data_IF_181377506598
#
_entry.id   IF_181377506598
#
_cell.length_a   1.000
_cell.length_b   1.000
_cell.length_c   1.000
_cell.angle_alpha   90.00
_cell.angle_beta   90.00
_cell.angle_gamma   90.00
#
_symmetry.space_group_name_H-M   'P 1'
#
loop_
_entity.id
_entity.type
_entity.pdbx_description
1 polymer ?
#
# COMPACT_ATOMS: atom_id res chain seq x y z
N UNK A 1 -3.88 31.32 -50.15
CA UNK A 1 -3.90 29.54 -49.52
C UNK A 1 -3.83 30.12 -47.93
N UNK A 2 -4.77 30.19 -47.03
CA UNK A 2 -4.48 30.27 -45.85
C UNK A 2 -4.26 28.66 -44.81
N UNK A 3 -3.08 28.90 -43.95
CA UNK A 3 -2.90 27.45 -43.77
C UNK A 3 -3.10 27.59 -42.16
N UNK A 4 -4.09 27.07 -41.76
CA UNK A 4 -4.55 27.02 -40.22
C UNK A 4 -3.54 25.63 -39.80
N UNK A 5 -3.04 26.27 -38.94
CA UNK A 5 -2.06 25.50 -38.02
C UNK A 5 -3.00 24.83 -36.95
N UNK A 6 -2.93 23.50 -37.10
CA UNK A 6 -3.67 22.76 -35.46
C UNK A 6 -2.57 22.84 -34.98
N UNK A 7 -2.69 23.37 -33.81
CA UNK A 7 -1.91 23.53 -32.15
C UNK A 7 -2.62 21.90 -31.61
N UNK A 8 -1.65 20.61 -31.59
CA UNK A 8 -1.59 19.66 -30.80
C UNK A 8 -1.61 19.99 -29.49
N UNK A 9 -2.29 20.69 -28.54
CA UNK A 9 -1.79 20.11 -27.08
C UNK A 9 -1.55 19.10 -26.69
N UNK A 10 -0.33 18.55 -26.27
CA UNK A 10 0.11 17.42 -25.82
C UNK A 10 -0.35 17.91 -24.18
N UNK A 11 -1.56 17.65 -23.34
CA UNK A 11 -1.91 17.80 -22.38
C UNK A 11 -0.65 16.42 -21.42
N UNK A 12 0.38 16.59 -20.98
CA UNK A 12 1.29 15.87 -20.18
C UNK A 12 0.56 15.71 -18.99
N UNK A 13 0.13 14.51 -18.57
CA UNK A 13 -0.58 14.25 -17.43
C UNK A 13 0.71 13.55 -16.61
N UNK A 14 1.06 14.82 -15.72
CA UNK A 14 2.20 14.77 -14.73
C UNK A 14 1.31 13.56 -14.09
N UNK A 15 1.86 12.63 -13.92
CA UNK A 15 1.69 11.41 -13.23
C UNK A 15 2.12 11.63 -11.90
N UNK A 16 1.19 12.40 -11.05
CA UNK A 16 1.21 12.07 -9.49
C UNK A 16 2.17 11.00 -9.41
N UNK A 17 2.80 11.19 -8.86
CA UNK A 17 4.30 9.99 -8.65
C UNK A 17 3.59 9.41 -7.33
N UNK A 18 3.68 7.87 -7.02
CA UNK A 18 2.87 7.94 -5.71
C UNK A 18 4.27 8.26 -4.73
N UNK A 19 3.95 9.30 -4.29
CA UNK A 19 5.00 10.38 -2.65
C UNK A 19 4.54 9.65 -1.91
N UNK A 20 4.45 8.61 -1.36
CA UNK A 20 4.20 7.86 -0.25
C UNK A 20 5.94 6.86 -0.46
N UNK A 21 6.74 7.66 -0.20
CA UNK A 21 7.66 6.17 0.35
C UNK A 21 8.11 5.67 2.07
N UNK A 22 6.97 5.76 2.29
CA UNK A 22 6.53 4.49 4.06
C UNK A 22 5.33 4.58 3.99
N UNK A 23 4.70 3.35 3.89
CA UNK A 23 3.26 2.78 4.58
C UNK A 23 3.21 3.80 5.82
N UNK A 24 1.93 4.26 5.82
CA UNK A 24 1.48 4.79 7.12
C UNK A 24 0.30 3.89 7.75
N UNK A 25 -0.01 3.91 9.05
CA UNK A 25 -0.59 3.29 10.23
C UNK A 25 -1.72 3.03 9.82
N UNK A 26 -1.88 2.06 9.39
CA UNK A 26 -3.82 1.33 9.37
C UNK A 26 -4.38 0.42 10.31
N UNK A 27 -5.57 1.05 10.69
CA UNK A 27 -6.21 -0.10 11.58
C UNK A 27 -7.35 -0.27 11.41
N UNK A 28 -8.19 -1.25 11.23
CA UNK A 28 -9.53 -1.82 10.92
C UNK A 28 -9.83 -2.52 12.74
N UNK A 29 -10.61 -1.80 13.06
CA UNK A 29 -11.65 -2.18 14.34
C UNK A 29 -13.18 -2.08 14.37
N UNK A 30 -13.42 -3.34 14.45
CA UNK A 30 -14.58 -3.83 14.91
C UNK A 30 -15.01 -4.16 16.50
N UNK A 31 -14.50 -3.48 16.89
CA UNK A 31 -14.96 -3.48 18.91
C UNK A 31 -15.29 -2.33 18.97
N UNK A 32 -15.99 -2.47 20.25
CA UNK A 32 -16.29 -0.87 20.93
C UNK A 32 -15.46 -0.02 21.02
N UNK A 33 -15.42 1.06 20.38
CA UNK A 33 -14.14 2.65 20.25
C UNK A 33 -13.28 2.63 21.46
N UNK A 34 -14.39 2.87 22.86
CA UNK A 34 -14.42 2.89 24.10
C UNK A 34 -13.77 1.89 25.12
N UNK A 35 -13.66 1.04 24.41
CA UNK A 35 -13.40 -0.50 25.28
C UNK A 35 -11.83 -0.70 24.79
N UNK A 36 -11.29 -0.15 23.67
CA UNK A 36 -9.79 -0.41 22.72
C UNK A 36 -8.44 -0.54 23.96
N UNK A 37 -8.19 -1.73 24.07
CA UNK A 37 -6.59 -2.23 25.03
C UNK A 37 -7.06 -1.85 26.20
N UNK A 38 -8.23 -2.08 26.64
CA UNK A 38 -8.79 -1.79 28.14
C UNK A 38 -8.61 -0.32 28.01
N UNK A 39 -9.02 0.22 27.55
CA UNK A 39 -9.57 2.21 27.65
C UNK A 39 -10.93 2.33 28.48
N UNK A 40 -11.56 0.74 29.00
CA UNK A 40 -12.71 1.03 29.64
C UNK A 40 -13.75 2.09 30.07
N UNK A 41 -14.03 2.52 28.58
CA UNK A 41 -14.94 3.91 28.93
C UNK A 41 -13.99 4.63 28.84
N UNK A 42 -12.46 5.17 29.73
CA UNK A 42 -11.98 6.30 29.20
C UNK A 42 -11.33 7.01 27.89
N UNK A 43 -12.81 7.88 26.97
CA UNK A 43 -12.55 8.53 26.08
C UNK A 43 -11.55 8.96 25.71
N UNK A 44 -10.64 9.52 26.75
CA UNK A 44 -9.13 10.22 26.68
C UNK A 44 -8.16 9.09 26.11
N UNK A 45 -8.00 8.20 26.62
CA UNK A 45 -7.39 7.00 26.66
C UNK A 45 -7.31 6.35 25.28
N UNK A 46 -8.34 6.09 25.40
CA UNK A 46 -9.30 5.18 23.81
C UNK A 46 -8.56 6.04 23.00
N UNK A 47 -8.71 7.43 22.52
CA UNK A 47 -8.50 8.38 21.91
C UNK A 47 -6.84 8.31 21.57
N UNK A 48 -6.52 8.63 22.35
CA UNK A 48 -5.08 8.26 22.49
C UNK A 48 -4.25 6.76 21.44
N UNK A 49 -4.86 6.07 21.89
CA UNK A 49 -4.47 4.47 20.85
C UNK A 49 -5.04 4.94 19.83
N UNK A 50 -5.59 5.49 19.08
CA UNK A 50 -6.33 5.74 17.79
C UNK A 50 -5.10 6.66 17.04
N UNK A 51 -4.81 7.85 17.76
CA UNK A 51 -4.12 8.78 17.50
C UNK A 51 -2.87 8.04 16.80
N UNK A 52 -2.59 6.72 17.73
CA UNK A 52 -1.21 6.33 16.96
C UNK A 52 -1.58 5.64 15.34
N UNK A 53 -2.41 5.98 14.75
CA UNK A 53 -2.54 5.70 13.46
C UNK A 53 -2.78 6.77 12.63
N UNK A 54 -2.49 6.79 11.22
CA UNK A 54 -2.83 7.63 10.74
C UNK A 54 -4.66 7.52 9.31
N UNK A 55 -4.51 5.86 9.26
CA UNK A 55 -6.04 5.63 9.17
C UNK A 55 -6.66 4.49 10.01
N UNK A 56 -7.74 4.87 10.02
CA UNK A 56 -8.37 3.94 10.68
C UNK A 56 -9.98 3.64 10.14
N UNK A 57 -10.64 2.67 10.28
CA UNK A 57 -11.58 1.83 9.97
C UNK A 57 -12.58 1.59 11.46
N UNK A 58 -13.76 1.98 11.45
CA UNK A 58 -15.08 1.36 12.28
C UNK A 58 -15.88 0.62 12.00
N UNK A 59 -16.23 -0.51 12.74
CA UNK A 59 -17.05 -1.71 12.55
C UNK A 59 -18.70 -1.33 11.59
N UNK A 60 -19.64 -1.97 11.85
CA UNK A 60 -20.86 -1.66 11.43
C UNK A 60 -21.76 -1.28 12.92
N UNK A 61 -22.62 -0.44 12.68
CA UNK A 61 -23.74 -0.13 13.50
C UNK A 61 -23.53 1.07 14.80
N UNK A 62 -22.06 1.30 14.88
CA UNK A 62 -21.34 2.14 15.59
C UNK A 62 -22.01 3.39 15.24
N UNK A 63 -22.55 3.84 13.78
CA UNK A 63 -23.18 5.12 13.72
C UNK A 63 -24.51 5.49 14.02
N UNK A 64 -25.24 3.60 14.18
CA UNK A 64 -26.84 3.71 14.93
C UNK A 64 -27.05 4.15 16.51
N UNK A 65 -27.41 5.53 16.17
CA UNK A 65 -27.94 6.42 17.56
C UNK A 65 -28.12 4.90 18.70
N UNK A 66 -28.87 3.66 18.28
CA UNK A 66 -29.09 2.92 19.68
C UNK A 66 -28.06 1.86 19.93
N UNK A 67 -26.97 2.15 18.81
CA UNK A 67 -25.65 1.26 19.70
C UNK A 67 -25.48 1.96 20.84
N UNK A 68 -24.88 0.96 21.72
CA UNK A 68 -24.87 1.09 23.30
C UNK A 68 -23.22 2.05 23.29
N UNK A 69 -21.95 2.21 22.04
CA UNK A 69 -21.10 2.42 21.97
C UNK A 69 -20.79 3.69 21.35
N UNK A 70 -22.36 4.36 20.74
CA UNK A 70 -21.94 5.30 19.68
C UNK A 70 -21.76 6.83 19.95
N UNK A 71 -22.41 7.10 21.07
CA UNK A 71 -22.08 8.30 21.84
C UNK A 71 -20.71 8.62 22.04
N UNK A 72 -20.06 7.51 22.30
CA UNK A 72 -18.61 7.45 22.70
C UNK A 72 -17.67 7.26 21.66
N UNK A 73 -18.11 6.67 20.46
CA UNK A 73 -17.11 6.36 19.27
C UNK A 73 -17.63 7.76 18.25
N UNK A 74 -18.95 8.55 18.33
CA UNK A 74 -18.93 10.09 18.11
C UNK A 74 -17.98 11.19 18.86
N UNK A 75 -17.77 10.76 19.72
CA UNK A 75 -16.66 11.69 20.55
C UNK A 75 -15.01 11.93 20.65
N UNK A 76 -14.97 10.08 20.37
CA UNK A 76 -13.65 9.78 20.15
C UNK A 76 -13.45 10.12 18.62
N UNK A 77 -14.31 9.73 17.20
CA UNK A 77 -13.77 10.61 16.02
C UNK A 77 -13.65 11.90 16.24
N UNK A 78 -14.63 12.95 16.99
CA UNK A 78 -14.45 14.35 17.40
C UNK A 78 -12.75 14.38 17.94
N UNK A 79 -12.29 13.65 18.70
CA UNK A 79 -11.22 14.13 19.63
C UNK A 79 -10.02 13.97 18.51
N UNK A 80 -10.06 12.82 17.48
CA UNK A 80 -8.80 12.53 16.78
C UNK A 80 -9.01 13.27 15.12
N UNK A 81 -10.37 13.16 14.58
CA UNK A 81 -10.18 13.37 13.18
C UNK A 81 -9.08 14.49 12.49
N UNK A 82 -8.83 15.53 13.47
CA UNK A 82 -7.66 16.39 12.83
C UNK A 82 -6.38 15.56 12.42
N UNK A 83 -6.11 14.78 13.07
CA UNK A 83 -4.90 13.63 12.61
C UNK A 83 -5.18 12.62 12.12
N UNK A 84 -6.17 12.11 11.91
CA UNK A 84 -6.44 10.52 12.09
C UNK A 84 -7.64 10.46 10.65
N UNK A 85 -7.35 9.99 9.66
CA UNK A 85 -8.61 9.69 8.66
C UNK A 85 -9.47 8.99 8.92
N UNK A 86 -10.90 8.72 8.87
CA UNK A 86 -11.55 7.79 9.94
C UNK A 86 -12.67 7.25 8.41
N UNK A 87 -12.24 5.98 8.60
CA UNK A 87 -13.71 5.27 7.48
C UNK A 87 -15.17 4.44 8.44
N UNK A 88 -15.93 4.87 7.92
CA UNK A 88 -16.93 4.29 8.51
C UNK A 88 -17.79 3.04 7.68
N UNK A 89 -17.43 1.58 8.60
CA UNK A 89 -17.69 0.20 7.32
C UNK A 89 -19.19 0.33 7.05
N UNK A 90 -19.28 -0.26 6.16
CA UNK A 90 -20.83 -0.35 5.29
C UNK A 90 -20.55 -1.91 4.47
N UNK A 91 -21.47 -2.79 4.78
CA UNK A 91 -21.21 -3.81 3.63
C UNK A 91 -22.00 -3.83 2.67
N UNK A 92 -21.34 -3.92 1.11
CA UNK A 92 -22.38 -3.59 -0.37
C UNK A 92 -22.98 -5.36 -0.91
N UNK A 93 -22.22 -5.84 -0.35
CA UNK A 93 -22.77 -7.19 -0.61
C UNK A 93 -23.65 -8.03 0.08
N UNK A 94 -23.38 -9.66 -0.09
CA UNK A 94 -24.04 -10.23 0.87
C UNK A 94 -22.93 -11.15 1.60
N UNK A 95 -22.81 -10.32 2.83
CA UNK A 95 -21.64 -10.73 4.13
C UNK A 95 -22.18 -11.66 4.33
N UNK A 96 -23.56 -11.95 4.92
CA UNK A 96 -23.86 -12.72 5.88
C UNK A 96 -25.00 -14.07 5.26
N UNK A 97 -25.01 -14.93 5.31
CA UNK A 97 -25.99 -16.05 4.86
C UNK A 97 -27.23 -15.84 5.44
N UNK A 98 -28.66 -15.55 4.72
CA UNK A 98 -29.88 -15.51 5.15
C UNK A 98 -30.16 -13.67 5.21
N UNK A 99 -29.30 -13.14 5.52
CA UNK A 99 -29.66 -11.46 5.70
C UNK A 99 -29.86 -11.10 3.59
N UNK A 100 -31.22 -10.02 4.01
CA UNK A 100 -31.42 -9.83 2.96
C UNK A 100 -29.75 -8.71 2.57
N UNK A 101 -29.04 -8.18 1.96
CA UNK A 101 -28.46 -6.89 2.05
C UNK A 101 -29.02 -5.76 1.57
N UNK A 102 -28.42 -4.69 2.17
CA UNK A 102 -28.94 -3.10 2.41
C UNK A 102 -29.51 -2.83 0.97
N UNK A 103 -30.49 -2.62 0.36
CA UNK A 103 -31.21 -1.72 -0.88
C UNK A 103 -29.77 -0.10 -0.88
N UNK A 104 -30.12 0.37 -1.87
CA UNK A 104 -29.57 1.72 -2.01
C UNK A 104 -29.91 2.55 -1.01
N UNK A 105 -31.14 2.55 -0.62
CA UNK A 105 -31.25 3.96 0.08
C UNK A 105 -30.69 4.01 1.29
N UNK A 106 -31.17 2.44 2.28
CA UNK A 106 -30.56 2.10 3.63
C UNK A 106 -29.23 2.55 2.98
N UNK A 107 -27.89 1.87 1.89
CA UNK A 107 -27.12 2.11 2.46
C UNK A 107 -26.45 3.73 2.22
N UNK A 108 -27.47 4.59 1.54
CA UNK A 108 -27.40 6.23 2.00
C UNK A 108 -27.62 6.42 2.88
N UNK A 109 -28.30 6.22 3.89
CA UNK A 109 -28.94 6.39 5.37
C UNK A 109 -27.32 6.34 6.34
N UNK A 110 -26.87 4.92 6.03
CA UNK A 110 -25.71 4.79 6.71
C UNK A 110 -24.64 5.37 6.61
N UNK A 111 -24.10 5.96 4.87
CA UNK A 111 -23.73 6.78 4.60
C UNK A 111 -23.45 8.43 5.33
N UNK A 112 -24.96 8.45 5.65
CA UNK A 112 -25.09 10.08 5.86
C UNK A 112 -25.10 10.05 7.79
N UNK A 113 -25.66 8.63 8.33
CA UNK A 113 -25.25 8.36 9.78
C UNK A 113 -23.78 8.62 9.94
N UNK A 114 -22.93 8.04 9.08
CA UNK A 114 -21.68 7.78 9.16
C UNK A 114 -20.71 9.40 8.88
N UNK A 115 -21.27 10.41 8.05
CA UNK A 115 -21.02 11.25 7.83
C UNK A 115 -21.29 12.84 8.92
N UNK A 116 -22.29 12.26 9.46
CA UNK A 116 -22.96 13.07 10.89
C UNK A 116 -22.18 12.93 11.92
N UNK A 117 -21.33 11.76 12.35
CA UNK A 117 -19.81 11.48 13.00
C UNK A 117 -19.18 12.41 12.99
N UNK A 118 -18.61 12.81 11.37
CA UNK A 118 -17.51 13.18 11.23
C UNK A 118 -16.38 12.31 10.63
N UNK A 119 -17.00 11.33 10.42
CA UNK A 119 -15.86 10.53 9.18
C UNK A 119 -15.72 11.10 7.39
N UNK A 120 -14.23 10.81 7.23
CA UNK A 120 -13.86 11.02 6.60
C UNK A 120 -13.72 10.46 5.08
N UNK A 121 -14.63 9.09 5.14
CA UNK A 121 -14.52 8.12 4.43
C UNK A 121 -15.78 7.16 4.85
N UNK A 122 -15.89 6.54 3.83
CA UNK A 122 -16.73 5.00 4.14
C UNK A 122 -15.56 3.81 3.38
N UNK A 123 -15.86 2.90 4.06
CA UNK A 123 -15.50 1.83 3.81
C UNK A 123 -16.11 0.56 3.68
N UNK A 124 -16.42 -0.04 2.17
CA UNK A 124 -17.15 -0.57 1.94
C UNK A 124 -16.68 -1.94 1.47
N UNK A 125 -17.12 -2.90 2.45
CA UNK A 125 -16.76 -4.23 2.24
C UNK A 125 -17.61 -4.85 1.21
N UNK A 126 -17.48 -6.18 1.11
CA UNK A 126 -18.24 -7.02 0.24
C UNK A 126 -18.37 -6.41 -1.42
N UNK A 127 -17.20 -5.84 -1.89
CA UNK A 127 -17.61 -5.09 -3.03
C UNK A 127 -17.56 -5.71 -4.26
N UNK A 128 -17.22 -6.92 -4.45
CA UNK A 128 -17.26 -7.59 -5.47
C UNK A 128 -18.46 -8.49 -6.23
N UNK A 129 -18.26 -8.70 -7.14
CA UNK A 129 -19.22 -9.29 -8.03
C UNK A 129 -19.81 -11.24 -7.46
N UNK A 130 -18.33 -11.10 -6.67
CA UNK A 130 -18.61 -12.49 -5.91
C UNK A 130 -19.41 -12.44 -4.90
N UNK A 131 -19.55 -11.73 -4.41
CA UNK A 131 -20.66 -11.16 -3.15
C UNK A 131 -21.89 -10.48 -3.61
N UNK A 132 -21.99 -10.86 -5.38
CA UNK A 132 -23.49 -10.05 -5.64
C UNK A 132 -23.76 -8.65 -5.97
N UNK A 133 -22.38 -8.05 -5.91
CA UNK A 133 -22.71 -6.77 -6.09
C UNK A 133 -22.91 -6.80 -7.39
N UNK A 134 -23.51 -5.87 -8.75
CA UNK A 134 -23.10 -5.31 -9.70
C UNK A 134 -22.27 -3.59 -9.86
N UNK A 135 -21.83 -3.66 -11.33
CA UNK A 135 -21.33 -2.55 -11.48
C UNK A 135 -21.94 -1.07 -11.26
N UNK A 136 -23.32 -1.47 -11.64
CA UNK A 136 -24.29 -0.34 -11.22
C UNK A 136 -24.17 0.22 -9.47
N UNK A 137 -24.24 -1.07 -9.01
CA UNK A 137 -24.53 -0.91 -7.28
C UNK A 137 -23.47 -0.61 -6.78
N UNK A 138 -22.05 -0.76 -7.41
CA UNK A 138 -20.51 0.00 -7.31
C UNK A 138 -21.06 1.62 -7.73
N UNK A 139 -21.02 2.03 -8.25
CA UNK A 139 -21.00 2.96 -9.09
C UNK A 139 -22.40 3.80 -7.90
N UNK A 140 -23.40 3.67 -8.13
CA UNK A 140 -24.12 4.67 -7.02
C UNK A 140 -23.69 4.50 -5.34
N UNK A 141 -23.17 3.45 -5.15
CA UNK A 141 -22.72 3.58 -3.85
C UNK A 141 -21.43 4.62 -4.12
N UNK A 142 -20.40 4.62 -4.60
CA UNK A 142 -19.34 5.30 -4.80
C UNK A 142 -19.47 6.88 -4.88
N UNK A 143 -20.36 7.16 -6.15
CA UNK A 143 -20.94 8.25 -6.26
C UNK A 143 -21.51 9.18 -4.96
N UNK A 144 -22.33 8.26 -4.96
CA UNK A 144 -23.09 8.99 -3.33
C UNK A 144 -22.33 9.52 -2.28
N UNK A 145 -21.31 8.59 -2.32
CA UNK A 145 -20.44 8.75 -1.01
C UNK A 145 -19.47 10.04 -1.18
N UNK A 146 -18.96 10.19 -2.53
CA UNK A 146 -18.56 11.10 -3.17
C UNK A 146 -19.51 12.60 -3.35
N UNK A 147 -20.69 12.36 -3.38
CA UNK A 147 -21.35 13.30 -3.34
C UNK A 147 -21.65 14.22 -1.99
N UNK A 148 -21.59 13.36 -1.12
CA UNK A 148 -21.00 13.46 0.37
C UNK A 148 -19.73 14.31 0.58
N UNK A 149 -19.01 14.72 -0.15
CA UNK A 149 -17.51 14.93 0.14
C UNK A 149 -16.61 13.65 0.62
N UNK A 150 -17.39 12.62 0.97
CA UNK A 150 -16.39 11.66 1.59
C UNK A 150 -15.57 10.76 0.44
N UNK A 151 -14.56 9.89 0.94
CA UNK A 151 -13.39 9.31 0.29
C UNK A 151 -14.41 7.51 0.51
N UNK A 152 -14.13 6.98 -0.65
CA UNK A 152 -14.60 5.84 -0.99
C UNK A 152 -13.50 4.57 -0.40
N UNK A 153 -13.02 3.53 0.34
CA UNK A 153 -12.28 2.74 0.45
C UNK A 153 -13.07 1.45 0.35
N UNK A 154 -12.79 0.51 -0.93
CA UNK A 154 -13.31 -0.34 -0.90
C UNK A 154 -12.86 -2.16 -0.88
N UNK A 155 -13.42 -2.82 -0.26
CA UNK A 155 -12.74 -4.14 -0.40
C UNK A 155 -13.41 -5.22 -0.88
N UNK A 156 -12.19 -6.19 -1.80
CA UNK A 156 -12.71 -6.99 -2.05
C UNK A 156 -11.50 -8.30 -2.59
N UNK A 157 -11.69 -9.50 -3.07
CA UNK A 157 -10.61 -10.22 -2.97
C UNK A 157 -10.23 -10.08 -4.90
N UNK A 158 -10.67 -9.52 -5.60
CA UNK A 158 -10.97 -9.89 -7.12
C UNK A 158 -10.49 -8.36 -7.63
N UNK A 159 -9.31 -7.86 -8.26
CA UNK A 159 -9.09 -6.37 -8.59
C UNK A 159 -9.97 -6.32 -9.91
N UNK A 160 -9.94 -6.94 -10.71
CA UNK A 160 -10.86 -6.57 -11.35
C UNK A 160 -11.88 -6.66 -11.05
N UNK A 161 -13.01 -6.91 -10.48
CA UNK A 161 -14.44 -6.59 -10.03
C UNK A 161 -14.43 -5.03 -9.44
N UNK A 162 -13.64 -4.69 -9.17
CA UNK A 162 -12.89 -3.24 -8.67
C UNK A 162 -12.49 -2.15 -10.08
N UNK A 163 -11.93 -2.86 -10.68
CA UNK A 163 -11.54 -1.82 -11.32
C UNK A 163 -11.51 -2.03 -13.33
N UNK A 164 -11.66 -3.17 -13.45
CA UNK A 164 -11.63 -3.86 -14.68
C UNK A 164 -13.46 -3.40 -15.63
N UNK A 165 -13.16 -2.76 -16.73
CA UNK A 165 -14.55 -2.73 -17.45
C UNK A 165 -14.82 -3.82 -18.19
N UNK A 166 -14.34 -4.88 -18.36
CA UNK A 166 -14.24 -6.24 -18.60
C UNK A 166 -16.52 -6.39 -18.72
N UNK A 167 -16.73 -6.49 -19.81
CA UNK A 167 -18.14 -7.03 -20.18
C UNK A 167 -18.58 -8.23 -19.07
N UNK A 168 -19.33 -8.36 -18.14
CA UNK A 168 -19.90 -9.64 -17.68
C UNK A 168 -21.41 -9.78 -17.82
N UNK A 169 -22.27 -10.74 -18.41
CA UNK A 169 -23.61 -10.69 -18.54
C UNK A 169 -24.46 -10.20 -17.47
N UNK A 170 -23.78 -10.51 -16.41
CA UNK A 170 -24.86 -10.80 -15.13
C UNK A 170 -24.64 -9.20 -14.41
N UNK A 171 -22.92 -9.48 -13.98
CA UNK A 171 -22.92 -8.10 -13.10
C UNK A 171 -22.41 -6.46 -13.50
N UNK A 172 -22.04 -6.73 -15.09
CA UNK A 172 -21.35 -5.39 -15.72
C UNK A 172 -21.43 -5.71 -16.86
N UNK A 173 -22.74 -6.01 -17.39
CA UNK A 173 -23.23 -6.13 -18.90
C UNK A 173 -22.93 -5.17 -20.37
N UNK A 174 -23.07 -3.71 -19.70
CA UNK A 174 -22.55 -2.89 -20.26
C UNK A 174 -21.03 -2.41 -20.34
N UNK A 175 -19.97 -2.85 -19.86
CA UNK A 175 -18.44 -2.81 -19.80
C UNK A 175 -18.27 -1.75 -18.96
N UNK A 176 -18.99 -0.97 -18.12
CA UNK A 176 -19.21 0.13 -17.45
C UNK A 176 -17.41 0.04 -16.24
N UNK A 177 -16.92 1.37 -16.90
CA UNK A 177 -15.67 1.65 -15.96
C UNK A 177 -16.19 1.56 -14.61
N UNK A 178 -15.20 1.49 -13.75
CA UNK A 178 -14.76 1.97 -12.31
C UNK A 178 -14.98 3.48 -12.03
N UNK A 179 -16.14 3.09 -10.40
CA UNK A 179 -16.56 4.53 -9.98
C UNK A 179 -15.26 5.09 -9.34
N UNK A 180 -14.26 4.32 -8.97
CA UNK A 180 -13.08 4.37 -8.39
C UNK A 180 -12.18 5.38 -8.63
N UNK A 181 -11.56 6.73 -8.16
CA UNK A 181 -10.85 7.42 -8.72
C UNK A 181 -9.15 7.68 -7.47
N UNK A 182 -8.72 8.83 -8.29
CA UNK A 182 -7.63 8.99 -7.22
C UNK A 182 -8.04 9.45 -5.75
N UNK A 183 -9.30 9.89 -5.27
CA UNK A 183 -9.54 10.11 -4.38
C UNK A 183 -9.48 9.09 -3.04
N UNK A 184 -9.85 8.31 -3.91
CA UNK A 184 -10.37 6.79 -3.14
C UNK A 184 -8.81 5.51 -2.67
N UNK A 185 -9.28 4.55 -2.06
CA UNK A 185 -8.67 3.67 -1.57
C UNK A 185 -9.14 2.41 -1.93
N UNK A 186 -7.95 1.15 -1.95
CA UNK A 186 -8.37 0.09 -2.32
C UNK A 186 -7.89 -0.95 -1.49
N UNK A 187 -8.74 -1.65 -0.62
CA UNK A 187 -8.27 -2.94 1.04
C UNK A 187 -7.40 -4.12 0.14
N UNK A 188 -6.09 -4.37 0.31
CA UNK A 188 -5.64 -5.42 -0.21
C UNK A 188 -5.89 -6.13 0.94
N UNK A 189 -6.97 -7.36 1.72
CA UNK A 189 -7.04 -8.03 2.58
C UNK A 189 -7.08 -9.47 1.85
N UNK A 190 -6.82 -10.94 2.17
CA UNK A 190 -5.23 -10.72 3.31
C UNK A 190 -3.96 -10.35 2.40
N UNK A 191 -3.13 -9.72 2.82
CA UNK A 191 -2.04 -9.60 2.25
C UNK A 191 -0.76 -10.37 2.06
N UNK A 192 0.39 -10.26 2.33
CA UNK A 192 0.81 -11.27 2.64
C UNK A 192 1.13 -12.53 3.55
N UNK A 193 0.41 -12.16 4.74
CA UNK A 193 0.02 -12.65 5.58
C UNK A 193 -1.61 -13.33 5.15
N UNK A 194 -1.96 -14.33 5.21
CA UNK A 194 -3.48 -14.96 5.14
C UNK A 194 -3.54 -15.86 6.07
N UNK A 195 -4.55 -15.56 7.22
CA UNK A 195 -4.87 -16.56 8.42
C UNK A 195 -3.37 -17.17 9.14
N UNK A 196 -3.04 -16.02 9.70
CA UNK A 196 -1.10 -16.54 10.22
C UNK A 196 -0.77 -17.23 9.82
N UNK A 197 -0.25 -16.98 8.92
CA UNK A 197 0.43 -18.29 7.70
C UNK A 197 1.15 -16.78 7.03
N UNK A 198 2.60 -16.79 6.26
CA UNK A 198 2.65 -16.45 5.02
C UNK A 198 2.16 -17.27 4.02
N UNK A 199 1.99 -16.06 3.21
CA UNK A 199 1.01 -15.99 1.70
C UNK A 199 1.09 -18.13 1.46
N UNK A 200 0.38 -18.35 1.39
CA UNK A 200 -0.31 -20.40 0.76
C UNK A 200 -0.56 -20.11 -0.29
N UNK A 201 -0.36 -21.68 -1.00
CA UNK A 201 -0.83 -21.93 -2.62
C UNK A 201 -2.15 -21.44 -2.67
N UNK A 202 -2.50 -20.14 -2.54
CA UNK A 202 -4.14 -20.76 -3.50
C UNK A 202 -3.71 -21.41 -4.84
N UNK A 203 -4.52 -23.13 -4.71
CA UNK A 203 -5.12 -23.38 -5.75
C UNK A 203 -4.52 -23.80 -6.79
N UNK A 204 -3.72 -22.77 -7.64
CA UNK A 204 -3.49 -22.97 -9.03
C UNK A 204 -1.99 -21.67 -8.95
N UNK A 205 -1.92 -20.75 -8.31
CA UNK A 205 -0.53 -20.31 -8.10
C UNK A 205 0.70 -21.06 -7.33
N UNK A 206 1.71 -21.20 -7.20
CA UNK A 206 2.87 -21.03 -6.67
C UNK A 206 2.78 -19.93 -5.41
N UNK A 207 3.54 -20.17 -3.93
CA UNK A 207 3.24 -19.04 -2.98
C UNK A 207 3.84 -17.69 -3.30
N UNK A 208 4.61 -17.42 -3.87
CA UNK A 208 4.44 -15.97 -4.16
C UNK A 208 4.08 -15.13 -5.40
N UNK A 209 3.49 -16.16 -6.45
CA UNK A 209 2.88 -16.00 -7.64
C UNK A 209 1.54 -15.37 -7.84
N UNK A 210 1.12 -15.64 -7.01
CA UNK A 210 -0.59 -14.57 -6.77
C UNK A 210 0.22 -13.67 -6.31
N UNK A 211 0.88 -13.24 -4.98
CA UNK A 211 1.33 -12.04 -4.38
C UNK A 211 1.76 -11.38 -5.81
N UNK A 212 2.95 -11.40 -6.15
CA UNK A 212 3.37 -10.83 -7.87
C UNK A 212 2.67 -10.47 -9.02
N UNK A 213 1.40 -11.67 -9.32
CA UNK A 213 0.63 -11.30 -10.61
C UNK A 213 -0.20 -10.03 -9.93
N UNK A 214 -0.69 -10.52 -8.53
CA UNK A 214 -2.12 -9.83 -8.04
C UNK A 214 -1.07 -7.61 -7.82
N UNK A 215 0.06 -7.59 -7.72
CA UNK A 215 0.51 -6.33 -7.59
C UNK A 215 1.00 -5.79 -9.07
N UNK A 216 1.50 -6.74 -10.25
CA UNK A 216 1.43 -6.20 -11.08
C UNK A 216 -0.01 -5.63 -11.49
N UNK A 217 -1.05 -6.14 -11.48
CA UNK A 217 -2.10 -6.30 -11.79
C UNK A 217 -3.15 -5.04 -10.84
N UNK A 218 -2.50 -4.80 -10.12
CA UNK A 218 -2.73 -3.65 -9.09
C UNK A 218 -2.25 -2.23 -9.55
N UNK A 219 -0.85 -2.42 -9.69
CA UNK A 219 -0.05 -1.15 -10.32
C UNK A 219 -0.43 -1.00 -12.19
N UNK A 220 -0.76 -1.97 -12.98
CA UNK A 220 -1.26 -1.36 -14.32
C UNK A 220 -2.75 -0.32 -14.12
N UNK A 221 -3.69 -0.54 -12.95
CA UNK A 221 -4.68 0.24 -13.15
C UNK A 221 -4.35 1.45 -12.10
N UNK A 222 -3.19 1.31 -10.96
CA UNK A 222 -3.11 2.77 -10.61
C UNK A 222 -2.44 3.90 -11.53
N UNK A 223 -1.73 3.25 -12.58
CA UNK A 223 -1.24 3.87 -13.29
C UNK A 223 -2.38 4.58 -14.21
N UNK A 224 -3.53 3.95 -14.47
CA UNK A 224 -4.78 4.80 -15.42
C UNK A 224 -5.67 5.95 -14.11
N UNK A 225 -5.59 5.04 -13.09
CA UNK A 225 -6.97 5.26 -11.93
C UNK A 225 -6.44 6.20 -10.91
N UNK A 226 -5.17 5.88 -10.54
CA UNK A 226 -4.38 7.03 -9.40
C UNK A 226 -4.92 6.70 -7.91
N UNK A 227 -5.49 5.61 -7.66
CA UNK A 227 -6.11 5.34 -6.34
C UNK A 227 -4.92 4.83 -5.30
N UNK A 228 -5.11 5.46 -4.50
CA UNK A 228 -4.27 4.58 -3.24
C UNK A 228 -4.68 3.06 -2.75
N UNK A 229 -3.35 2.03 -2.61
CA UNK A 229 -3.73 0.96 -2.10
C UNK A 229 -3.41 0.82 -0.48
N UNK A 230 -4.28 0.14 0.54
CA UNK A 230 -4.13 0.07 1.42
C UNK A 230 -3.93 -1.39 2.03
N UNK A 231 -2.86 -1.73 2.48
CA UNK A 231 -3.09 -3.55 2.89
C UNK A 231 -2.93 -3.86 4.49
N UNK A 232 -3.76 -5.04 4.32
CA UNK A 232 -4.51 -5.73 6.06
C UNK A 232 -3.81 -7.36 6.08
N UNK A 233 -3.35 -7.39 7.01
CA UNK A 233 -2.91 -8.86 7.10
C UNK A 233 -3.96 -9.29 8.06
N UNK A 234 -4.19 -11.14 7.47
CA UNK A 234 -5.08 -11.74 8.52
C UNK A 234 -4.91 -12.67 9.47
N UNK A 235 -4.65 -12.13 10.77
CA UNK A 235 -4.13 -13.40 11.62
C UNK A 235 -4.56 -14.72 11.56
N UNK A 236 -3.73 -15.33 12.37
CA UNK A 236 -4.87 -17.01 12.83
C UNK A 236 -5.70 -17.09 13.84
N UNK A 237 -6.26 -17.56 14.37
CA UNK A 237 -8.20 -17.58 14.66
C UNK A 237 -7.57 -17.08 16.30
N UNK A 238 -6.50 -17.44 16.45
CA UNK A 238 -6.00 -16.87 18.12
C UNK A 238 -5.17 -15.37 17.84
N UNK A 239 -5.05 -14.92 16.27
CA UNK A 239 -4.66 -13.65 16.84
C UNK A 239 -3.54 -12.98 16.91
N UNK A 240 -2.38 -14.15 16.92
CA UNK A 240 -1.45 -14.41 17.29
C UNK A 240 -0.49 -13.11 16.36
N UNK A 241 0.32 -12.64 17.09
CA UNK A 241 1.52 -11.75 16.42
C UNK A 241 2.37 -12.50 16.15
N UNK A 242 3.13 -12.30 15.19
CA UNK A 242 4.73 -12.39 14.76
C UNK A 242 5.46 -11.33 14.05
N UNK A 243 6.29 -10.55 14.84
CA UNK A 243 7.34 -10.04 14.57
C UNK A 243 7.98 -10.13 13.02
N UNK A 244 8.62 -10.94 12.84
CA UNK A 244 8.76 -11.34 11.30
C UNK A 244 7.87 -11.26 10.02
N UNK A 245 6.18 -11.89 10.46
CA UNK A 245 5.38 -11.56 9.88
C UNK A 245 5.05 -10.71 9.50
N UNK A 246 5.30 -9.33 10.44
CA UNK A 246 4.54 -7.81 10.77
C UNK A 246 5.72 -7.02 9.46
N UNK A 247 7.06 -7.39 10.35
CA UNK A 247 7.81 -6.85 9.43
C UNK A 247 8.07 -7.22 8.02
N UNK A 248 8.17 -8.05 7.45
CA UNK A 248 8.08 -8.67 5.84
C UNK A 248 6.77 -7.90 5.30
N UNK A 249 5.69 -7.52 6.01
CA UNK A 249 4.47 -7.19 5.39
C UNK A 249 4.79 -5.70 5.30
N UNK A 250 5.11 -5.40 6.23
CA UNK A 250 5.43 -3.77 5.93
C UNK A 250 6.46 -3.23 5.08
N UNK A 251 7.80 -3.66 4.82
CA UNK A 251 8.74 -4.21 4.04
C UNK A 251 8.06 -4.08 2.89
N UNK A 252 7.40 -5.19 2.09
CA UNK A 252 6.39 -5.30 0.96
C UNK A 252 5.25 -4.49 0.77
N UNK A 253 4.76 -3.96 1.50
CA UNK A 253 3.74 -2.89 1.44
C UNK A 253 4.83 -1.51 0.87
N UNK A 254 5.78 -1.08 1.49
CA UNK A 254 6.73 -0.16 1.21
C UNK A 254 7.31 -0.43 -0.45
N UNK A 255 7.45 -1.71 -0.36
CA UNK A 255 8.16 -1.44 -1.73
C UNK A 255 7.09 -1.61 -2.98
N UNK A 256 5.80 -2.13 -2.81
CA UNK A 256 4.57 -1.46 -3.63
C UNK A 256 3.94 -0.33 -3.31
N UNK A 257 4.79 0.62 -2.30
CA UNK A 257 4.25 1.94 -2.55
C UNK A 257 2.58 2.00 -2.27
N UNK A 258 2.42 1.35 -1.11
CA UNK A 258 0.71 1.31 -0.66
C UNK A 258 0.65 2.55 0.61
N UNK A 259 -0.41 3.03 0.87
CA UNK A 259 -0.27 4.38 1.20
C UNK A 259 -0.22 3.83 2.60
N UNK A 260 -0.70 2.76 2.97
CA UNK A 260 -1.00 2.52 4.50
C UNK A 260 -0.83 0.82 4.70
N UNK A 261 -0.35 0.62 5.68
CA UNK A 261 -0.66 -0.84 6.08
C UNK A 261 -0.91 -1.31 7.52
N UNK A 262 -1.55 -2.23 7.92
CA UNK A 262 -2.04 -2.68 9.38
C UNK A 262 -1.76 -4.31 9.46
N UNK A 263 -1.60 -4.16 10.42
CA UNK A 263 -1.97 -5.92 11.21
C UNK A 263 -3.39 -6.22 11.69
N UNK A 264 -4.04 -6.95 11.14
CA UNK A 264 -5.15 -7.40 11.36
C UNK A 264 -5.14 -8.28 12.58
N UNK A 265 -6.26 -8.03 13.42
CA UNK A 265 -6.14 -8.57 15.22
C UNK A 265 -7.42 -9.47 14.97
N UNK A 266 -7.29 -10.77 15.51
CA UNK A 266 -8.27 -11.73 15.03
C UNK A 266 -9.93 -11.40 15.28
N UNK A 267 -10.92 -11.60 14.39
CA UNK A 267 -11.67 -10.93 13.63
C UNK A 267 -11.97 -9.04 13.63
N UNK A 268 -10.68 -8.50 13.59
CA UNK A 268 -10.39 -7.06 13.54
C UNK A 268 -10.94 -6.75 14.89
N UNK A 269 -10.79 -7.34 15.96
CA UNK A 269 -11.04 -6.93 17.30
C UNK A 269 -12.47 -7.32 17.59
N UNK A 270 -13.34 -7.60 16.85
CA UNK A 270 -14.70 -7.79 16.97
C UNK A 270 -15.28 -8.48 18.05
N UNK A 271 -14.60 -9.83 18.44
CA UNK A 271 -14.70 -10.96 19.06
C UNK A 271 -14.08 -11.44 19.39
N UNK A 272 -14.01 -12.47 21.05
CA UNK A 272 -12.86 -13.43 21.38
C UNK A 272 -12.16 -14.03 20.43
N UNK A 273 -11.26 -14.42 20.81
CA UNK A 273 -10.27 -14.06 21.72
C UNK A 273 -9.81 -12.59 21.67
N UNK A 274 -9.70 -12.01 20.79
CA UNK A 274 -9.13 -10.23 20.58
C UNK A 274 -9.75 -9.28 20.64
N UNK A 275 -11.24 -9.34 21.34
CA UNK A 275 -12.12 -8.63 21.55
C UNK A 275 -11.57 -7.50 22.17
N UNK A 276 -11.57 -6.49 21.17
CA UNK A 276 -11.23 -5.21 21.74
C UNK A 276 -10.09 -4.96 22.07
N UNK A 277 -8.71 -5.63 21.19
CA UNK A 277 -7.47 -5.57 21.42
C UNK A 277 -7.20 -5.30 20.55
N UNK A 278 -6.31 -4.06 20.14
CA UNK A 278 -5.72 -3.33 18.76
C UNK A 278 -4.17 -2.61 19.28
N UNK A 279 -3.34 -4.00 19.90
CA UNK A 279 -1.95 -3.62 19.96
C UNK A 279 -1.45 -2.42 19.16
N UNK A 280 -0.37 -1.66 19.28
CA UNK A 280 0.42 -0.99 18.27
C UNK A 280 1.67 -1.44 17.69
N UNK A 281 1.41 -1.74 16.75
CA UNK A 281 2.47 -2.75 16.05
C UNK A 281 3.92 -1.96 15.55
N UNK A 282 4.77 -2.04 16.26
CA UNK A 282 6.03 -1.33 15.66
C UNK A 282 6.39 -1.53 14.80
N UNK A 283 6.99 -0.43 13.62
CA UNK A 283 7.33 -0.18 12.32
C UNK A 283 8.64 -0.28 12.39
N UNK A 284 9.65 -0.31 11.51
CA UNK A 284 10.76 -0.94 11.27
C UNK A 284 11.20 0.90 10.97
N UNK A 285 12.38 1.15 11.66
CA UNK A 285 12.31 2.86 11.68
C UNK A 285 13.88 2.97 10.44
N UNK A 286 13.41 3.81 9.81
CA UNK A 286 14.21 4.02 8.78
C UNK A 286 14.32 5.41 8.51
N UNK A 287 16.02 5.70 8.90
CA UNK A 287 16.89 7.08 8.71
C UNK A 287 16.16 7.91 8.03
N UNK A 288 15.98 7.43 6.60
CA UNK A 288 15.71 8.08 5.77
C UNK A 288 15.46 7.14 4.40
N UNK A 289 14.38 6.89 4.42
CA UNK A 289 13.46 6.22 3.30
C UNK A 289 13.55 6.92 1.47
N UNK A 290 14.04 8.06 2.01
CA UNK A 290 14.41 8.72 0.61
C UNK A 290 12.50 9.40 0.27
N UNK A 291 12.52 9.99 -0.85
CA UNK A 291 11.14 11.13 -1.22
C UNK A 291 10.79 10.73 -2.50
N UNK A 292 11.03 9.58 -3.24
CA UNK A 292 10.39 9.16 -4.35
C UNK A 292 11.13 7.56 -4.75
N UNK A 293 10.45 7.11 -5.37
CA UNK A 293 11.07 5.42 -5.95
C UNK A 293 11.56 5.43 -7.45
N UNK A 294 12.65 5.36 -7.63
CA UNK A 294 13.85 5.28 -8.98
C UNK A 294 13.03 4.58 -9.94
N UNK A 295 12.65 2.92 -9.60
CA UNK A 295 12.56 2.08 -10.61
C UNK A 295 10.92 1.97 -9.80
N UNK A 296 10.94 0.91 -11.38
CA UNK A 296 9.79 -0.10 -10.90
C UNK A 296 10.41 -1.30 -10.18
N UNK A 297 9.09 -1.95 -9.25
CA UNK A 297 9.66 -3.04 -8.90
C UNK A 297 10.18 -4.15 -9.75
N UNK A 298 11.39 -4.45 -8.97
CA UNK A 298 12.34 -5.45 -10.15
C UNK A 298 12.35 -6.88 -9.24
N UNK A 299 12.56 -7.91 -9.99
CA UNK A 299 12.84 -9.49 -8.90
C UNK A 299 14.11 -10.03 -9.89
N UNK A 300 14.70 -10.50 -9.05
CA UNK A 300 15.77 -11.51 -9.29
C UNK A 300 15.45 -13.13 -8.51
N UNK A 301 14.66 -13.94 -9.12
CA UNK A 301 14.78 -15.33 -8.79
C UNK A 301 13.37 -15.07 -7.58
N UNK A 302 13.90 -15.23 -6.57
CA UNK A 302 12.90 -15.17 -5.27
C UNK A 302 12.87 -13.60 -4.31
N UNK A 303 14.35 -12.70 -4.39
CA UNK A 303 13.70 -11.34 -4.06
C UNK A 303 13.56 -10.69 -5.26
N UNK A 304 12.56 -9.80 -4.60
CA UNK A 304 11.31 -8.45 -5.11
C UNK A 304 12.55 -7.39 -4.61
N UNK A 305 12.85 -6.27 -5.40
CA UNK A 305 13.43 -5.12 -4.78
C UNK A 305 12.93 -3.93 -5.40
N UNK A 306 13.35 -2.56 -4.91
CA UNK A 306 12.66 -1.45 -5.88
C UNK A 306 13.50 -0.05 -5.08
N UNK A 307 14.40 0.48 -5.85
CA UNK A 307 14.98 1.69 -5.66
C UNK A 307 14.46 2.96 -4.81
N UNK A 308 14.71 3.70 -4.16
CA UNK A 308 14.45 5.14 -3.71
C UNK A 308 16.02 5.74 -4.05
N UNK A 309 15.69 6.91 -3.77
CA UNK A 309 16.48 8.15 -4.04
C UNK A 309 17.52 7.85 -3.08
N UNK A 310 17.31 6.99 -1.78
CA UNK A 310 17.94 6.82 -0.66
C UNK A 310 18.29 5.38 -0.17
N UNK A 311 17.98 4.96 -1.28
CA UNK A 311 18.04 2.86 -1.10
C UNK A 311 17.44 1.74 -1.34
N UNK A 312 17.77 0.66 -1.48
CA UNK A 312 17.24 -0.53 -1.94
C UNK A 312 16.35 -0.74 -0.43
N UNK A 313 15.05 -1.09 -1.30
CA UNK A 313 14.14 -1.79 -0.68
C UNK A 313 13.93 -3.71 -0.75
N UNK A 314 13.63 -4.62 -0.31
CA UNK A 314 13.94 -5.64 -0.72
C UNK A 314 12.95 -6.82 -0.29
N UNK A 315 12.05 -7.66 -0.82
CA UNK A 315 11.89 -8.57 0.31
C UNK A 315 12.05 -9.96 -0.25
N UNK A 316 12.49 -11.06 0.39
CA UNK A 316 12.89 -12.48 -0.11
C UNK A 316 12.09 -13.64 0.53
N UNK A 317 11.55 -14.20 -0.75
CA UNK A 317 10.15 -15.32 -0.37
C UNK A 317 10.66 -15.98 0.24
N UNK A 318 11.79 -16.34 -0.18
CA UNK A 318 12.31 -17.98 0.13
C UNK A 318 13.02 -17.98 1.95
N UNK A 319 13.75 -16.82 1.82
CA UNK A 319 13.91 -16.60 3.66
C UNK A 319 13.42 -16.09 4.48
N UNK A 320 11.45 -15.26 3.19
CA UNK A 320 10.82 -14.85 4.59
C UNK A 320 11.57 -13.22 5.20
N UNK A 321 12.70 -13.03 4.65
CA UNK A 321 12.98 -11.79 5.19
C UNK A 321 13.16 -10.29 4.31
N UNK A 322 12.67 -9.29 5.07
CA UNK A 322 12.99 -8.36 3.84
C UNK A 322 13.72 -6.83 4.63
N UNK A 323 14.11 -6.07 4.18
CA UNK A 323 14.67 -4.85 4.12
C UNK A 323 14.88 -3.41 3.68
N UNK A 324 15.84 -2.90 4.28
CA UNK A 324 16.17 -1.67 3.34
C UNK A 324 17.59 -1.32 3.69
N UNK A 325 18.30 -1.18 2.33
CA UNK A 325 19.80 -1.26 2.42
C UNK A 325 20.41 0.68 2.23
N UNK A 326 20.47 1.41 3.04
CA UNK A 326 20.87 2.62 2.98
C UNK A 326 22.01 2.95 1.59
N UNK A 327 22.39 4.27 1.37
CA UNK A 327 23.48 4.14 0.64
C UNK A 327 24.19 4.16 1.00
N UNK A 328 25.79 3.41 0.14
CA UNK A 328 26.70 3.18 0.72
C UNK A 328 28.11 4.05 0.15
N UNK A 329 29.15 4.03 0.56
CA UNK A 329 30.41 4.35 -0.10
C UNK A 329 31.17 3.16 -0.76
N UNK A 330 31.07 3.44 -1.92
CA UNK A 330 31.27 2.11 -2.74
C UNK A 330 32.70 2.45 -3.12
N UNK A 331 33.76 2.22 -2.56
CA UNK A 331 35.48 2.15 -2.61
C UNK A 331 35.93 0.99 -3.40
N UNK A 332 36.67 1.52 -5.24
CA UNK A 332 36.94 0.50 -4.92
C UNK A 332 38.22 -0.22 -3.82
N UNK A 333 38.50 -1.47 -4.25
CA UNK A 333 39.33 -2.31 -3.51
C UNK A 333 40.24 -3.24 -4.70
N UNK A 334 39.80 -3.03 -5.82
CA UNK A 334 41.16 -3.32 -7.01
C UNK A 334 40.82 -3.50 -8.13
N UNK A 335 41.60 -3.41 -9.20
CA UNK A 335 40.91 -3.13 -10.52
C UNK A 335 40.15 -3.90 -11.03
N UNK A 336 39.23 -3.33 -12.01
CA UNK A 336 38.20 -4.51 -12.94
C UNK A 336 37.02 -4.20 -13.40
N UNK A 337 36.31 -4.86 -13.69
CA UNK A 337 35.03 -4.53 -14.41
C UNK A 337 34.06 -3.61 -13.39
N UNK A 338 33.07 -2.22 -14.19
CA UNK A 338 32.41 -2.19 -12.92
C UNK A 338 31.07 -3.40 -11.59
N UNK A 339 30.76 -3.97 -12.91
CA UNK A 339 29.76 -4.88 -12.85
C UNK A 339 30.34 -5.64 -12.07
N UNK A 340 31.45 -6.09 -11.05
CA UNK A 340 32.24 -7.11 -10.82
C UNK A 340 31.37 -6.47 -9.01
N UNK A 341 31.17 -7.10 -8.47
CA UNK A 341 30.69 -6.78 -6.91
C UNK A 341 31.87 -6.81 -5.73
N UNK A 342 33.57 -8.12 -6.39
CA UNK A 342 33.93 -8.13 -5.63
C UNK A 342 34.98 -7.07 -5.14
N UNK A 343 35.25 -6.12 -6.54
CA UNK A 343 36.20 -4.92 -6.56
C UNK A 343 35.37 -3.23 -5.78
N UNK A 344 34.39 -3.64 -5.32
CA UNK A 344 33.73 -2.61 -4.55
C UNK A 344 33.64 -2.78 -2.57
N UNK A 345 34.51 -1.87 -2.10
CA UNK A 345 33.69 -2.04 -0.69
C UNK A 345 32.57 -2.44 0.21
N UNK A 346 31.44 -1.76 -0.58
CA UNK A 346 29.75 -1.88 -0.52
C UNK A 346 29.34 -3.80 -0.15
N UNK A 347 30.59 -4.10 -0.97
CA UNK A 347 29.87 -5.79 -1.05
C UNK A 347 29.01 -5.90 -2.18
N UNK A 348 28.54 -5.12 -3.05
CA UNK A 348 27.32 -5.01 -4.49
C UNK A 348 28.34 -4.36 -5.29
N UNK A 349 27.43 -4.24 -6.99
CA UNK A 349 27.64 -3.42 -7.55
C UNK A 349 27.08 -1.39 -6.93
N UNK A 350 27.57 -0.84 -7.38
CA UNK A 350 27.38 0.36 -7.31
C UNK A 350 25.72 0.54 -7.68
N UNK A 351 25.05 1.09 -7.35
CA UNK A 351 23.81 1.43 -7.49
C UNK A 351 23.35 3.13 -7.73
N UNK A 352 22.61 3.51 -8.34
CA UNK A 352 22.36 5.03 -8.59
C UNK A 352 22.15 5.75 -7.64
N UNK A 353 21.89 5.42 -5.97
CA UNK A 353 22.00 6.25 -4.80
C UNK A 353 23.36 6.22 -3.99
N UNK A 354 23.74 5.02 -4.67
CA UNK A 354 25.22 5.10 -3.74
C UNK A 354 26.51 6.46 -4.32
N UNK A 355 27.70 7.01 -3.50
CA UNK A 355 28.68 7.15 -3.69
C UNK A 355 30.00 6.17 -4.11
N UNK A 356 30.21 6.54 -5.26
CA UNK A 356 31.30 6.01 -5.83
C UNK A 356 32.46 6.65 -5.56
N UNK A 357 33.56 6.21 -4.95
CA UNK A 357 35.17 6.45 -5.04
C UNK A 357 35.94 5.79 -5.27
N UNK A 358 36.98 5.79 -6.86
CA UNK A 358 37.49 5.03 -7.38
C UNK A 358 39.01 5.42 -6.55
N UNK A 359 39.61 4.21 -6.02
CA UNK A 359 40.88 5.12 -5.61
C UNK A 359 42.09 4.31 -6.07
N UNK A 360 43.16 5.33 -6.26
CA UNK A 360 44.49 4.55 -6.50
C UNK A 360 45.59 3.64 -6.08
N UNK A 361 45.48 2.63 -6.89
CA UNK A 361 45.94 2.87 -8.38
C UNK A 361 45.08 1.86 -9.38
N UNK A 362 43.74 1.83 -8.70
CA UNK A 362 42.87 1.12 -9.44
C UNK A 362 42.11 1.52 -11.05
N UNK A 363 41.77 0.92 -11.76
CA UNK A 363 41.34 0.97 -13.15
C UNK A 363 39.68 0.40 -13.15
N UNK A 364 39.29 0.98 -13.34
CA UNK A 364 37.82 0.81 -13.53
C UNK A 364 37.16 0.43 -15.13
N UNK A 365 36.72 -0.25 -15.41
CA UNK A 365 35.99 -0.30 -17.34
C UNK A 365 34.66 -0.58 -16.77
N UNK A 366 34.46 0.42 -17.76
CA UNK A 366 33.16 0.04 -18.56
C UNK A 366 33.01 0.13 -20.04
N UNK A 367 32.26 -1.17 -19.94
CA UNK A 367 31.57 -2.13 -21.30
C UNK A 367 30.41 -1.06 -21.78
N UNK A 368 30.25 -1.47 -23.44
CA UNK A 368 29.16 -0.86 -23.89
C UNK A 368 27.95 -2.26 -23.61
N UNK A 369 28.49 -3.45 -23.12
CA UNK A 369 27.40 -4.01 -22.67
C UNK A 369 26.80 -3.96 -21.32
N UNK A 370 27.34 -3.23 -20.73
CA UNK A 370 27.02 -2.74 -19.51
C UNK A 370 25.48 -1.93 -19.55
N UNK A 371 25.51 -1.28 -20.48
CA UNK A 371 24.12 -0.28 -20.64
C UNK A 371 24.44 1.00 -20.21
N UNK A 372 23.72 1.77 -19.86
CA UNK A 372 23.76 2.95 -18.84
C UNK A 372 24.41 2.07 -17.32
N UNK A 373 24.95 3.55 -16.80
CA UNK A 373 25.43 2.98 -15.30
C UNK A 373 25.18 4.57 -14.91
N UNK A 374 24.84 4.13 -13.55
CA UNK A 374 24.47 5.23 -12.69
C UNK A 374 24.88 5.26 -11.45
N UNK A 375 25.68 6.48 -10.66
CA UNK A 375 25.71 6.33 -9.24
C UNK A 375 25.53 7.93 -8.51
N UNK A 376 24.98 8.32 -7.19
CA UNK A 376 25.11 9.33 -7.05
C UNK A 376 25.49 10.48 -7.08
N UNK A 377 26.98 10.03 -6.64
CA UNK A 377 28.92 11.02 -6.52
C UNK A 377 29.94 9.98 -7.46
N UNK A 378 30.32 10.73 -8.45
CA UNK A 378 31.27 9.54 -8.21
C UNK A 378 32.94 10.43 -8.56
N UNK A 379 33.78 9.29 -7.71
CA UNK A 379 35.14 11.04 -7.22
C UNK A 379 35.62 9.25 -7.78
N UNK A 380 37.02 10.37 -8.23
CA UNK A 380 38.20 9.56 -8.73
C UNK A 380 39.39 10.16 -8.34
N UNK A 381 40.13 9.28 -7.38
CA UNK A 381 41.65 9.54 -7.03
C UNK A 381 42.07 9.77 -7.68
N UNK A 382 43.31 11.53 -7.47
CA UNK A 382 44.86 11.27 -8.53
C UNK A 382 45.32 10.00 -8.83
N UNK A 383 45.36 9.90 -9.87
CA UNK A 383 46.49 8.74 -10.64
C UNK A 383 45.17 7.26 -10.50
N UNK A 384 43.48 7.22 -10.15
CA UNK A 384 43.45 6.23 -10.41
C UNK A 384 42.40 6.50 -12.00
N UNK A 385 42.15 5.76 -12.32
CA UNK A 385 41.44 5.71 -14.11
C UNK A 385 40.01 4.83 -14.05
N UNK A 386 39.19 5.79 -14.71
CA UNK A 386 37.95 5.67 -15.02
C UNK A 386 38.07 5.24 -16.73
N UNK A 387 37.89 3.94 -16.97
CA UNK A 387 37.70 3.64 -18.82
C UNK A 387 36.51 3.19 -18.76
N UNK A 388 35.58 4.45 -19.14
CA UNK A 388 34.45 4.73 -19.34
C UNK A 388 34.36 4.38 -21.40
N UNK A 389 34.01 3.12 -21.50
CA UNK A 389 33.66 3.35 -23.13
C UNK A 389 32.48 3.23 -23.63
N UNK A 390 31.86 2.69 -22.21
CA UNK A 390 30.16 2.86 -21.77
C UNK A 390 29.25 4.43 -21.87
N UNK A 391 28.31 4.23 -21.60
CA UNK A 391 27.43 5.77 -20.88
C UNK A 391 27.30 5.63 -19.74
N UNK A 392 28.22 6.93 -18.75
CA UNK A 392 28.15 6.70 -17.49
C UNK A 392 27.12 8.05 -17.07
N UNK A 393 26.35 8.35 -16.34
CA UNK A 393 25.44 9.13 -15.70
C UNK A 393 25.82 9.22 -14.21
N UNK A 394 26.42 10.51 -13.85
CA UNK A 394 26.53 10.73 -12.83
C UNK A 394 25.04 11.32 -12.63
N UNK A 395 24.03 11.35 -11.37
CA UNK A 395 23.12 11.90 -11.27
C UNK A 395 23.21 12.99 -10.51
N UNK A 396 23.82 13.95 -10.79
CA UNK A 396 23.86 15.08 -9.66
C UNK A 396 22.74 16.10 -9.04
N UNK A 397 22.63 15.77 -7.95
CA UNK A 397 21.60 15.92 -7.44
C UNK A 397 21.87 16.84 -6.59
#
# INVERSE_FOLDING_TARGET
MKTILFGFLVCTISHTPLAQTLPKNLLIYYGYPSLINGAAGDLTAASNIFRQYQYVVLGEGLEQSGHGDHVNTKTIIANIKSNVKIFGYIWLGRHIAGRTPWNNAEIRTHVDLWKAMGVQGIFLDDYGYAQNVTRARQDSAVRYIHAQGLNAFVNTGEIEEVFGSSINPVFNPTGMGSPVDYRDFYLWESYVVINGRFYGKYLTFSEWEFWRVKSENLRAYQNSLAFKTMSITTPDFNGSFNANQWNFTWYSAWLQGHEATGWGEGNYSASAPSANLAPFRARPTIANPGTQFLTAVQSTENQFFRLTDTGKIWADTTSKTAGFIPPAVCQSTASGLWNNAAIWSCGHVPYPYDDVLIKTPHIIAVTPALGKLQCRKLEIQRGAVFNGMGVFEAVNR
#
